data_IF_077863240474
#
_entry.id   IF_077863240474
#
_cell.length_a   1.000
_cell.length_b   1.000
_cell.length_c   1.000
_cell.angle_alpha   90.00
_cell.angle_beta   90.00
_cell.angle_gamma   90.00
#
_symmetry.space_group_name_H-M   'P 1'
#
loop_
_entity.id
_entity.type
_entity.pdbx_description
1 polymer ?
#
# COMPACT_ATOMS: atom_id res chain seq x y z
N UNK A 1 -11.20 -18.47 -39.50
CA UNK A 1 -10.20 -18.82 -38.07
C UNK A 1 -9.56 -17.98 -37.74
N UNK A 2 -9.79 -16.71 -37.48
CA UNK A 2 -8.73 -15.36 -37.12
C UNK A 2 -8.73 -15.28 -35.72
N UNK A 3 -10.07 -15.86 -35.05
CA UNK A 3 -10.09 -15.22 -33.69
C UNK A 3 -9.41 -15.87 -32.37
N UNK A 4 -8.38 -16.77 -32.64
CA UNK A 4 -7.32 -17.39 -31.77
C UNK A 4 -5.83 -16.33 -31.81
N UNK A 5 -5.24 -15.89 -32.57
CA UNK A 5 -4.31 -15.21 -32.63
C UNK A 5 -4.35 -14.03 -31.50
N UNK A 6 -5.17 -12.77 -31.83
CA UNK A 6 -5.26 -12.14 -31.17
C UNK A 6 -5.39 -12.03 -29.70
N UNK A 7 -6.06 -13.36 -29.35
CA UNK A 7 -6.52 -13.94 -27.51
C UNK A 7 -5.27 -14.24 -27.11
N UNK A 8 -4.17 -14.70 -27.73
CA UNK A 8 -3.10 -14.94 -27.70
C UNK A 8 -2.18 -13.89 -27.20
N UNK A 9 -2.21 -13.00 -28.30
CA UNK A 9 -1.44 -11.56 -28.22
C UNK A 9 -1.30 -10.69 -26.90
N UNK A 10 -3.02 -10.77 -26.57
CA UNK A 10 -3.77 -10.11 -25.54
C UNK A 10 -3.29 -10.88 -24.28
N UNK A 11 -3.41 -12.67 -24.22
CA UNK A 11 -2.38 -12.85 -23.23
C UNK A 11 -1.14 -12.82 -23.15
N UNK A 12 -0.67 -12.54 -24.04
CA UNK A 12 1.28 -12.60 -23.46
C UNK A 12 1.01 -10.86 -23.01
N UNK A 13 0.09 -10.07 -23.00
CA UNK A 13 0.70 -8.53 -23.06
C UNK A 13 -0.67 -7.99 -21.73
N UNK A 14 -1.19 -9.03 -21.19
CA UNK A 14 -2.32 -9.17 -20.15
C UNK A 14 -1.72 -8.33 -18.72
N UNK A 15 -0.85 -8.95 -18.46
CA UNK A 15 0.23 -8.62 -16.99
C UNK A 15 1.12 -7.63 -17.22
N UNK A 16 1.15 -7.40 -18.74
CA UNK A 16 1.54 -5.92 -18.60
C UNK A 16 0.28 -4.50 -18.55
N UNK A 17 -0.66 -4.72 -19.14
CA UNK A 17 -1.18 -4.18 -19.36
C UNK A 17 -2.60 -3.84 -18.21
N UNK A 18 -2.81 -5.13 -17.14
CA UNK A 18 -2.99 -4.54 -15.96
C UNK A 18 -2.09 -4.10 -15.00
N UNK A 19 -0.56 -4.55 -14.82
CA UNK A 19 0.16 -3.66 -14.07
C UNK A 19 0.63 -2.30 -14.96
N UNK A 20 0.29 -1.92 -15.77
CA UNK A 20 0.32 -0.35 -16.29
C UNK A 20 -0.67 0.01 -15.90
N UNK A 21 -2.04 -0.04 -16.03
CA UNK A 21 -3.04 0.05 -15.53
C UNK A 21 -3.29 0.64 -13.88
N UNK A 22 -2.84 -0.33 -13.28
CA UNK A 22 -2.54 -0.36 -11.77
C UNK A 22 -1.50 0.72 -11.62
N UNK A 23 -0.40 1.28 -12.57
CA UNK A 23 0.44 2.10 -11.82
C UNK A 23 -0.18 3.39 -12.54
N UNK A 24 -0.99 3.81 -13.72
CA UNK A 24 -1.84 4.67 -13.48
C UNK A 24 -2.98 5.33 -12.69
N UNK A 25 -3.62 4.20 -12.32
CA UNK A 25 -4.56 4.22 -11.47
C UNK A 25 -3.98 4.81 -9.85
N UNK A 26 -3.24 4.63 -9.31
CA UNK A 26 -2.16 4.56 -8.15
C UNK A 26 -1.30 6.18 -8.35
N UNK A 27 -0.93 6.14 -9.47
CA UNK A 27 -0.15 7.71 -9.78
C UNK A 27 -1.74 8.61 -10.10
N UNK A 28 -2.32 8.25 -10.68
CA UNK A 28 -3.88 9.33 -10.02
C UNK A 28 -4.17 9.29 -8.97
N UNK A 29 -4.38 8.72 -8.20
CA UNK A 29 -4.94 8.47 -6.81
C UNK A 29 -3.93 9.17 -5.76
N UNK A 30 -2.54 9.22 -5.69
CA UNK A 30 -1.56 9.97 -5.57
C UNK A 30 -1.35 11.38 -5.67
N UNK A 31 -2.24 11.84 -7.13
CA UNK A 31 -1.84 13.33 -7.31
C UNK A 31 -3.24 13.87 -5.97
N UNK A 32 -3.74 13.45 -5.50
CA UNK A 32 -5.01 14.08 -4.70
C UNK A 32 -4.03 14.46 -2.97
N UNK A 33 -3.28 13.71 -2.62
CA UNK A 33 -2.80 14.05 -1.50
C UNK A 33 -1.66 15.43 -1.96
N UNK A 34 -1.19 15.42 -2.89
CA UNK A 34 -0.08 16.40 -3.95
C UNK A 34 -0.71 17.49 -3.74
N UNK A 35 -2.31 17.48 -4.58
CA UNK A 35 -2.97 18.58 -4.65
C UNK A 35 -3.85 19.52 -3.39
N UNK A 36 -4.06 18.52 -2.16
CA UNK A 36 -4.06 18.54 -0.81
C UNK A 36 -3.23 19.72 -0.16
N UNK A 37 -2.14 19.16 -0.36
CA UNK A 37 -0.66 20.15 -0.02
C UNK A 37 -0.74 21.86 -0.42
N UNK A 38 -1.21 21.84 -1.70
CA UNK A 38 -1.49 23.05 -2.44
C UNK A 38 -2.82 23.81 -2.17
N UNK A 39 -3.65 23.34 -1.66
CA UNK A 39 -4.84 23.89 -1.08
C UNK A 39 -5.96 23.86 -2.22
N UNK A 40 -6.03 22.93 -2.97
CA UNK A 40 -6.73 22.62 -4.29
C UNK A 40 -7.60 21.90 -4.10
N UNK A 41 -7.85 21.29 -2.92
CA UNK A 41 -8.92 20.13 -2.50
C UNK A 41 -9.07 20.52 -1.22
N UNK A 42 -10.74 19.94 -1.10
CA UNK A 42 -10.74 20.66 0.02
C UNK A 42 -10.47 19.62 1.63
N UNK A 43 -10.38 20.71 2.70
CA UNK A 43 -9.82 19.94 3.78
C UNK A 43 -9.87 18.85 3.88
N UNK A 44 -8.59 17.96 4.22
CA UNK A 44 -8.95 16.54 4.16
C UNK A 44 -9.04 16.31 5.66
N UNK A 45 -10.11 15.46 5.57
CA UNK A 45 -10.68 14.70 6.74
C UNK A 45 -9.95 14.04 6.76
N UNK A 46 -9.37 13.30 8.12
CA UNK A 46 -8.72 11.99 8.32
C UNK A 46 -9.50 11.03 9.63
N UNK A 47 -10.01 9.91 9.40
CA UNK A 47 -10.46 8.96 10.61
C UNK A 47 -9.45 8.98 11.51
N UNK A 48 -10.23 8.54 12.93
CA UNK A 48 -8.60 8.75 13.97
C UNK A 48 -9.83 7.79 15.04
N UNK A 49 -9.19 6.89 15.50
CA UNK A 49 -9.64 6.16 16.80
C UNK A 49 -9.60 7.54 18.09
N UNK A 50 -10.92 7.02 18.68
CA UNK A 50 -11.27 7.50 20.06
C UNK A 50 -11.12 6.67 21.00
N UNK A 51 -10.01 7.40 22.30
CA UNK A 51 -9.76 6.28 23.47
C UNK A 51 -11.35 6.19 23.87
N UNK A 52 -11.97 7.22 23.90
CA UNK A 52 -13.89 7.37 24.22
C UNK A 52 -14.82 6.40 24.32
N UNK A 53 -15.09 5.48 24.84
CA UNK A 53 -16.56 4.81 25.02
C UNK A 53 -17.24 5.73 24.20
N UNK A 54 -17.56 6.46 23.01
CA UNK A 54 -18.80 6.72 22.52
C UNK A 54 -20.03 5.66 22.73
N UNK A 55 -20.28 5.53 23.60
CA UNK A 55 -21.68 4.81 23.78
C UNK A 55 -22.97 5.33 23.31
N UNK A 56 -23.21 4.96 21.88
CA UNK A 56 -24.41 5.18 21.53
C UNK A 56 -24.84 4.14 22.52
N UNK A 57 -26.21 5.35 23.44
CA UNK A 57 -26.77 4.15 24.11
C UNK A 57 -26.97 3.04 23.28
N UNK A 58 -27.17 1.63 23.56
CA UNK A 58 -27.62 0.48 22.89
C UNK A 58 -29.36 0.10 22.94
N UNK A 59 -29.83 1.04 22.09
CA UNK A 59 -31.41 0.92 21.96
C UNK A 59 -31.57 0.33 20.83
N UNK A 60 -31.86 -0.78 21.22
CA UNK A 60 -32.30 -1.79 20.85
C UNK A 60 -34.31 -1.56 20.51
N UNK A 61 -34.69 -0.94 19.62
CA UNK A 61 -36.14 -1.14 18.97
C UNK A 61 -36.68 -2.31 18.18
N UNK A 62 -37.68 -3.69 18.62
CA UNK A 62 -37.72 -4.52 17.88
C UNK A 62 -36.67 -5.04 16.64
N UNK A 63 -36.82 -5.04 15.39
CA UNK A 63 -35.65 -5.72 14.51
C UNK A 63 -34.34 -4.31 14.52
N UNK A 64 -34.27 -3.46 15.24
CA UNK A 64 -33.28 -2.53 14.61
C UNK A 64 -32.14 -2.77 16.00
N UNK A 65 -31.00 -2.53 15.73
CA UNK A 65 -29.88 -2.30 16.82
C UNK A 65 -29.39 -0.72 16.34
N UNK A 66 -29.16 0.04 17.36
CA UNK A 66 -28.26 1.02 16.88
C UNK A 66 -26.79 0.89 17.83
N UNK A 67 -25.60 0.71 16.88
CA UNK A 67 -24.39 0.85 17.68
C UNK A 67 -23.30 1.65 17.43
N UNK A 68 -22.71 1.96 18.32
CA UNK A 68 -21.73 3.53 18.61
C UNK A 68 -20.13 3.27 17.57
N UNK A 69 -19.37 3.79 16.75
CA UNK A 69 -18.25 3.48 16.09
C UNK A 69 -16.80 3.65 17.06
N UNK A 70 -16.17 3.61 16.97
CA UNK A 70 -14.95 3.87 17.94
C UNK A 70 -14.40 5.10 17.08
N UNK A 71 -14.99 5.21 15.85
CA UNK A 71 -14.43 6.52 14.81
C UNK A 71 -14.78 7.58 15.01
N UNK A 72 -13.77 8.83 14.51
CA UNK A 72 -14.08 10.13 14.58
C UNK A 72 -13.44 10.64 13.30
N UNK A 73 -13.86 11.36 12.52
CA UNK A 73 -13.53 12.30 11.75
C UNK A 73 -12.57 13.41 11.94
N UNK A 74 -11.24 13.74 12.04
CA UNK A 74 -10.15 14.65 12.58
C UNK A 74 -10.46 15.13 11.33
N UNK A 75 -11.02 16.80 11.30
CA UNK A 75 -10.95 17.95 10.59
C UNK A 75 -10.48 18.72 10.90
N UNK A 76 -9.78 20.02 10.19
CA UNK A 76 -8.89 21.05 10.39
C UNK A 76 -9.62 21.95 9.40
N UNK A 77 -10.26 23.00 10.15
CA UNK A 77 -11.03 24.29 9.10
C UNK A 77 -10.38 25.06 8.41
N UNK A 78 -9.24 25.40 8.94
CA UNK A 78 -8.03 26.10 8.72
C UNK A 78 -6.68 25.80 8.62
N UNK A 79 -6.52 25.12 7.35
CA UNK A 79 -5.05 23.76 8.04
C UNK A 79 -4.00 25.04 7.34
N UNK A 80 -2.60 25.33 7.82
CA UNK A 80 -1.75 25.78 7.78
C UNK A 80 -0.94 24.35 6.50
N UNK A 81 0.13 25.42 6.14
CA UNK A 81 0.91 24.15 4.54
C UNK A 81 1.85 23.32 5.68
N UNK A 82 2.17 22.80 7.00
CA UNK A 82 2.52 21.80 7.71
C UNK A 82 1.46 21.19 8.03
N UNK A 83 -0.09 21.38 8.67
CA UNK A 83 -1.07 20.28 8.79
C UNK A 83 -1.03 19.84 7.38
N UNK A 84 -1.30 20.31 6.29
CA UNK A 84 -1.62 19.86 4.80
C UNK A 84 -0.59 18.51 5.04
N UNK A 85 0.93 18.99 5.10
CA UNK A 85 2.42 18.04 4.61
C UNK A 85 2.25 17.08 5.86
N UNK A 86 1.45 17.34 7.21
CA UNK A 86 1.31 16.01 8.13
C UNK A 86 0.16 15.15 7.92
N UNK A 87 -1.18 15.66 7.30
CA UNK A 87 -2.16 14.96 6.46
C UNK A 87 -1.87 14.22 5.24
N UNK A 88 -1.83 14.62 4.26
CA UNK A 88 -0.98 14.29 3.07
C UNK A 88 0.43 12.87 3.17
N UNK A 89 1.15 12.82 4.16
CA UNK A 89 2.67 12.92 4.39
C UNK A 89 2.27 11.62 3.88
N UNK A 90 1.77 10.58 5.12
CA UNK A 90 1.45 9.32 4.94
C UNK A 90 0.94 8.50 3.45
N UNK A 91 -0.53 9.41 3.15
CA UNK A 91 -0.28 8.80 1.96
C UNK A 91 0.49 8.95 0.64
N UNK A 92 1.32 9.62 0.71
CA UNK A 92 2.43 10.00 -0.24
C UNK A 92 3.41 8.75 -0.09
N UNK A 93 4.13 8.66 1.04
CA UNK A 93 4.61 7.49 1.46
C UNK A 93 4.08 6.61 0.95
N UNK A 94 3.14 5.63 1.32
CA UNK A 94 2.47 4.71 0.41
C UNK A 94 2.15 4.48 -0.89
N UNK A 95 1.66 5.87 -1.33
CA UNK A 95 2.06 5.88 -2.82
C UNK A 95 3.06 5.29 -3.47
N UNK A 96 4.38 6.01 -3.05
CA UNK A 96 5.55 5.90 -3.78
C UNK A 96 5.67 4.40 -3.33
N UNK A 97 5.58 3.72 -2.36
CA UNK A 97 6.15 2.53 -1.79
C UNK A 97 5.73 1.39 -3.36
N UNK A 98 4.12 1.85 -3.39
CA UNK A 98 2.90 0.77 -4.12
C UNK A 98 3.67 1.01 -5.52
N UNK A 99 4.15 2.46 -6.07
CA UNK A 99 4.74 2.87 -6.90
C UNK A 99 5.97 1.83 -7.56
N UNK A 100 6.79 1.78 -6.16
CA UNK A 100 7.80 1.07 -6.48
C UNK A 100 7.72 -0.55 -6.60
N UNK A 101 6.96 -0.91 -6.01
CA UNK A 101 6.41 -2.52 -6.00
C UNK A 101 5.74 -3.04 -7.29
N UNK A 102 5.34 -2.24 -7.87
CA UNK A 102 4.56 -1.90 -9.63
C UNK A 102 5.18 -2.12 -10.32
N UNK A 103 6.57 -0.88 -10.27
CA UNK A 103 7.70 -1.33 -10.96
C UNK A 103 8.41 -2.59 -11.19
N UNK A 104 8.91 -3.23 -10.05
CA UNK A 104 9.18 -4.05 -9.91
C UNK A 104 8.50 -4.92 -10.34
N UNK A 105 7.21 -5.65 -10.38
CA UNK A 105 6.66 -6.26 -10.87
C UNK A 105 6.16 -6.30 -12.31
N UNK A 106 6.30 -4.96 -12.80
CA UNK A 106 6.17 -4.50 -14.15
C UNK A 106 7.50 -4.84 -14.98
N UNK A 107 8.77 -4.92 -14.14
CA UNK A 107 10.33 -5.01 -14.61
C UNK A 107 10.13 -6.92 -14.87
N UNK A 108 9.91 -7.59 -14.07
CA UNK A 108 9.71 -9.33 -14.05
C UNK A 108 9.09 -9.56 -15.18
N UNK A 109 7.60 -8.95 -15.40
CA UNK A 109 6.91 -9.33 -16.35
C UNK A 109 7.78 -8.95 -17.82
N UNK A 110 8.19 -8.18 -17.65
CA UNK A 110 8.92 -7.88 -19.52
C UNK A 110 9.66 -9.17 -19.15
N UNK A 111 10.97 -9.25 -18.15
CA UNK A 111 11.86 -10.51 -18.08
C UNK A 111 11.27 -12.18 -18.31
N UNK A 112 9.77 -12.53 -17.71
CA UNK A 112 9.36 -13.57 -18.02
C UNK A 112 8.66 -13.63 -19.60
N UNK A 113 8.44 -12.70 -20.01
CA UNK A 113 7.98 -12.43 -21.73
C UNK A 113 8.86 -12.51 -22.72
N UNK A 114 10.43 -12.53 -22.00
CA UNK A 114 11.29 -13.00 -22.94
C UNK A 114 11.88 -14.70 -22.45
N UNK A 115 11.43 -14.94 -21.87
CA UNK A 115 11.68 -16.94 -21.51
C UNK A 115 12.13 -16.84 -20.29
N UNK A 116 12.91 -15.48 -19.38
CA UNK A 116 13.73 -15.92 -18.93
C UNK A 116 13.13 -15.64 -17.67
N UNK A 117 12.88 -16.61 -16.95
CA UNK A 117 11.90 -16.93 -15.50
C UNK A 117 13.41 -16.76 -14.89
N UNK A 118 13.95 -17.73 -14.33
CA UNK A 118 14.90 -17.88 -13.62
C UNK A 118 16.59 -17.70 -13.58
N UNK A 119 16.30 -15.91 -13.79
CA UNK A 119 17.47 -15.44 -13.70
C UNK A 119 18.19 -14.74 -12.38
N UNK A 120 18.69 -14.28 -11.73
CA UNK A 120 19.36 -13.64 -10.58
C UNK A 120 18.79 -12.50 -10.82
N UNK A 121 18.87 -11.68 -11.46
CA UNK A 121 17.85 -10.77 -11.39
C UNK A 121 16.22 -10.10 -11.05
N UNK A 122 15.76 -11.46 -11.39
CA UNK A 122 14.43 -11.69 -10.87
C UNK A 122 14.41 -11.83 -9.44
N UNK A 123 15.29 -12.96 -9.28
CA UNK A 123 15.54 -13.08 -7.72
C UNK A 123 15.73 -11.96 -6.65
N UNK A 124 16.78 -11.13 -7.02
CA UNK A 124 16.92 -9.72 -6.53
C UNK A 124 15.63 -8.93 -6.41
N UNK A 125 14.77 -8.76 -7.34
CA UNK A 125 13.60 -7.83 -7.91
C UNK A 125 12.91 -8.17 -6.65
N UNK A 126 12.64 -10.01 -6.53
CA UNK A 126 11.40 -10.48 -5.54
C UNK A 126 12.02 -9.75 -4.12
N UNK A 127 13.54 -10.26 -3.54
CA UNK A 127 13.57 -9.49 -2.65
C UNK A 127 13.20 -8.32 -2.42
N UNK A 128 13.90 -7.48 -2.97
CA UNK A 128 13.22 -5.66 -3.24
C UNK A 128 11.96 -5.45 -2.95
N UNK A 129 10.80 -6.30 -3.74
CA UNK A 129 9.48 -6.07 -3.31
C UNK A 129 9.16 -6.61 -2.28
N UNK A 130 9.80 -7.67 -1.71
CA UNK A 130 9.41 -8.35 -0.33
C UNK A 130 9.44 -7.22 0.63
N UNK A 131 10.69 -6.28 0.78
CA UNK A 131 11.32 -5.45 1.50
C UNK A 131 10.60 -4.74 1.31
N UNK A 132 10.09 -3.92 0.74
CA UNK A 132 9.25 -2.85 0.44
C UNK A 132 7.85 -2.98 0.28
N UNK A 133 7.24 -4.08 0.53
CA UNK A 133 6.06 -4.86 1.52
C UNK A 133 6.40 -4.56 2.69
N UNK A 134 7.19 -5.43 3.16
CA UNK A 134 7.64 -4.78 4.86
C UNK A 134 7.66 -3.16 4.93
N UNK A 135 8.40 -2.43 4.26
CA UNK A 135 8.51 -0.78 4.70
C UNK A 135 7.07 -0.84 4.50
N UNK A 136 6.68 -0.92 3.73
CA UNK A 136 4.96 -0.55 3.66
C UNK A 136 4.19 -1.02 5.21
N UNK A 137 4.31 -2.13 5.79
CA UNK A 137 3.54 -2.62 6.85
C UNK A 137 4.11 -1.86 7.94
N UNK A 138 5.38 -1.46 8.06
CA UNK A 138 5.72 -1.16 9.46
C UNK A 138 6.01 0.75 9.72
N UNK A 139 6.07 1.30 7.86
CA UNK A 139 6.45 2.90 8.28
C UNK A 139 5.32 3.76 7.69
N UNK A 140 4.47 3.07 6.80
CA UNK A 140 3.19 3.97 6.99
C UNK A 140 2.55 4.38 7.94
N UNK A 141 1.92 2.83 8.62
CA UNK A 141 1.45 2.74 9.96
C UNK A 141 2.14 3.71 11.14
N UNK A 142 3.45 3.80 11.17
CA UNK A 142 4.06 4.62 11.99
C UNK A 142 4.04 6.15 12.03
N UNK A 143 4.75 6.32 10.84
CA UNK A 143 3.93 8.06 10.02
C UNK A 143 2.40 8.25 10.30
N UNK A 144 2.01 7.09 9.90
CA UNK A 144 0.50 7.43 10.77
C UNK A 144 -0.08 7.92 11.75
N UNK A 145 0.40 6.83 12.84
CA UNK A 145 0.20 7.45 14.25
C UNK A 145 1.67 8.86 14.43
N UNK A 146 2.65 9.12 13.99
CA UNK A 146 3.47 10.19 14.74
C UNK A 146 2.72 11.16 13.75
N UNK A 147 1.83 11.40 12.73
CA UNK A 147 1.89 12.62 12.14
C UNK A 147 0.09 12.95 12.67
N UNK A 148 -0.44 11.87 13.05
CA UNK A 148 -1.64 12.45 14.11
C UNK A 148 -1.03 12.84 15.48
N UNK A 149 -0.07 12.27 16.13
CA UNK A 149 0.01 12.86 17.66
C UNK A 149 0.54 14.39 17.45
N UNK A 150 1.77 14.83 16.23
CA UNK A 150 2.03 15.67 16.00
C UNK A 150 0.44 16.93 15.71
N UNK A 151 -0.56 16.51 14.82
CA UNK A 151 -1.54 17.21 14.78
C UNK A 151 -2.17 17.26 15.84
N UNK A 152 -2.36 16.49 17.12
CA UNK A 152 -3.15 16.89 17.97
C UNK A 152 -2.40 17.32 19.28
N UNK A 153 -1.34 17.08 19.46
CA UNK A 153 -0.14 17.97 20.16
C UNK A 153 -0.58 19.23 20.71
N UNK A 154 -1.05 19.28 21.85
CA UNK A 154 -1.09 20.93 22.31
C UNK A 154 -2.35 21.30 22.55
N UNK A 155 -3.14 20.27 21.90
CA UNK A 155 -5.01 20.33 22.07
C UNK A 155 -5.78 19.93 22.78
N UNK A 156 -6.68 20.00 23.18
CA UNK A 156 -7.57 19.22 24.21
C UNK A 156 -7.81 18.07 23.94
N UNK A 157 -7.87 17.42 22.56
CA UNK A 157 -7.94 16.60 22.10
C UNK A 157 -7.02 15.58 21.90
N UNK A 158 -5.55 15.71 22.50
CA UNK A 158 -4.79 14.95 22.45
C UNK A 158 -4.86 13.69 24.02
N UNK A 159 -5.89 14.20 24.67
CA UNK A 159 -6.47 13.15 25.80
C UNK A 159 -7.35 12.47 25.44
N UNK A 160 -7.90 12.19 24.30
CA UNK A 160 -9.06 11.78 23.58
C UNK A 160 -8.77 10.51 22.64
N UNK A 161 -7.75 10.67 21.79
CA UNK A 161 -7.20 9.72 20.45
C UNK A 161 -6.58 9.19 20.98
N UNK A 162 -6.92 8.21 20.65
CA UNK A 162 -5.97 7.00 20.62
C UNK A 162 -5.40 6.65 19.18
N UNK A 163 -3.86 7.02 19.57
CA UNK A 163 -2.63 6.56 19.24
C UNK A 163 -1.83 5.48 18.77
N UNK A 164 -2.64 4.42 19.01
CA UNK A 164 -1.89 3.14 19.32
C UNK A 164 -1.42 2.69 17.86
N UNK A 165 -0.46 2.32 17.89
CA UNK A 165 0.23 1.29 16.96
C UNK A 165 0.15 0.41 16.56
N UNK A 166 -0.97 -0.19 15.21
CA UNK A 166 -1.05 -1.39 14.67
C UNK A 166 -0.51 -1.94 13.90
N UNK A 167 0.09 -2.86 14.06
CA UNK A 167 0.60 -3.91 12.61
C UNK A 167 -0.35 -4.60 12.03
N UNK A 168 -0.73 -3.68 10.59
CA UNK A 168 -1.54 -4.51 9.38
C UNK A 168 -1.15 -5.84 8.91
N UNK A 169 -1.71 -7.20 9.32
CA UNK A 169 -1.59 -8.30 9.33
C UNK A 169 -1.22 -8.79 7.66
N UNK A 170 -2.28 -8.04 6.80
CA UNK A 170 -1.82 -8.22 4.98
C UNK A 170 -0.91 -8.37 4.65
N UNK A 171 0.09 -6.54 4.69
CA UNK A 171 1.14 -6.70 3.80
C UNK A 171 2.61 -7.06 4.71
N UNK A 172 2.14 -7.42 6.27
CA UNK A 172 3.35 -8.18 6.67
C UNK A 172 3.08 -9.41 5.96
N UNK A 173 2.07 -10.43 6.15
CA UNK A 173 1.61 -11.99 5.44
C UNK A 173 2.47 -11.41 3.67
N UNK A 174 2.10 -10.81 3.27
CA UNK A 174 2.70 -10.27 1.61
C UNK A 174 4.20 -10.55 1.83
N UNK A 175 4.81 -9.77 2.50
CA UNK A 175 5.99 -9.39 2.78
C UNK A 175 6.76 -10.93 3.16
N UNK A 176 6.29 -11.82 4.09
CA UNK A 176 7.13 -12.85 4.20
C UNK A 176 6.88 -13.89 2.87
N UNK A 177 5.59 -14.08 2.59
CA UNK A 177 5.05 -14.91 1.21
C UNK A 177 5.92 -14.57 0.08
N UNK A 178 6.42 -12.97 -0.18
CA UNK A 178 7.13 -12.80 -1.33
C UNK A 178 8.53 -13.17 -0.98
N UNK A 179 8.83 -12.76 0.26
CA UNK A 179 10.34 -13.38 0.79
C UNK A 179 10.65 -14.91 0.43
N UNK A 180 9.88 -15.81 1.02
CA UNK A 180 9.74 -17.22 0.58
C UNK A 180 9.65 -17.41 -0.97
N UNK A 181 8.93 -16.52 -1.37
CA UNK A 181 8.91 -17.00 -3.04
C UNK A 181 10.31 -16.45 -3.93
N UNK A 182 11.07 -15.58 -3.13
CA UNK A 182 12.03 -15.07 -3.68
C UNK A 182 13.70 -16.36 -3.16
N UNK A 183 13.10 -16.46 -2.21
CA UNK A 183 14.39 -17.79 -2.17
C UNK A 183 14.04 -18.95 -2.90
N UNK A 184 12.93 -19.34 -3.15
CA UNK A 184 12.66 -20.56 -4.02
C UNK A 184 13.33 -20.23 -5.26
N UNK A 185 13.23 -18.96 -5.98
CA UNK A 185 13.24 -18.49 -7.10
C UNK A 185 15.20 -18.74 -7.15
N UNK A 186 15.42 -18.00 -5.89
CA UNK A 186 16.88 -18.49 -5.89
C UNK A 186 17.33 -19.77 -5.89
N UNK A 187 16.92 -20.93 -5.43
CA UNK A 187 17.06 -22.01 -5.30
C UNK A 187 17.08 -22.77 -6.14
N UNK A 188 15.94 -22.26 -7.70
CA UNK A 188 15.68 -22.50 -8.91
C UNK A 188 17.04 -21.99 -9.94
N UNK A 189 17.24 -20.71 -9.75
CA UNK A 189 18.30 -20.43 -10.09
C UNK A 189 19.81 -21.12 -9.93
N UNK A 190 20.14 -21.77 -8.59
CA UNK A 190 21.30 -22.47 -8.73
C UNK A 190 21.16 -23.47 -9.34
N UNK A 191 20.23 -24.09 -9.71
CA UNK A 191 19.40 -25.41 -10.15
C UNK A 191 20.14 -25.71 -11.31
N UNK A 192 19.66 -24.40 -12.30
CA UNK A 192 19.62 -24.52 -13.57
C UNK A 192 21.33 -23.98 -13.51
N UNK A 193 21.94 -23.37 -12.83
CA UNK A 193 23.22 -22.94 -12.94
C UNK A 193 24.19 -24.56 -13.08
N UNK A 194 23.90 -24.84 -11.87
CA UNK A 194 24.42 -26.64 -11.85
C UNK A 194 24.13 -27.66 -13.32
N UNK A 195 23.23 -27.25 -13.83
CA UNK A 195 22.74 -27.94 -15.05
C UNK A 195 23.51 -27.43 -15.97
N UNK A 196 23.43 -26.55 -16.29
CA UNK A 196 24.17 -25.99 -17.53
C UNK A 196 25.59 -26.31 -17.24
N UNK A 197 26.47 -26.42 -16.10
CA UNK A 197 27.40 -26.29 -16.20
C UNK A 197 28.49 -27.67 -16.20
N UNK A 198 27.22 -28.95 -16.80
CA UNK A 198 27.25 -30.16 -16.51
C UNK A 198 27.49 -30.52 -18.19
N UNK A 199 27.15 -30.19 -19.02
CA UNK A 199 27.64 -29.82 -20.79
C UNK A 199 28.66 -29.52 -21.57
#
# INVERSE_FOLDING_TARGET
>A
MHATSWLRRLDRHGLELTLGLALLAVGLTALFPLLGIAGLTPADAREVDIDTHTQAPGLSSGAMSLRGTHHAELTIDDPGLMDRVLLAGPKIVQAILVIVVLTLLMRMAKTFQDGEVFVPQNTRRLYAIAFTLMLTALVVPALDTVTTIALVSGTPLEQTVDTGYTLPGIPLLLAFLTTALAGAFAHGTRLRADTEGLV
#
